data_IF_733922251029
#
_entry.id   IF_733922251029
#
_cell.length_a   1.000
_cell.length_b   1.000
_cell.length_c   1.000
_cell.angle_alpha   90.00
_cell.angle_beta   90.00
_cell.angle_gamma   90.00
#
_symmetry.space_group_name_H-M   'P 1'
#
loop_
_entity.id
_entity.type
_entity.pdbx_description
1 polymer ?
#
# COMPACT_ATOMS: atom_id res chain seq x y z
N UNK A 1 -3.10 -4.60 19.79
CA UNK A 1 -2.42 -4.87 18.93
C UNK A 1 -2.21 -3.93 17.72
N UNK A 2 -0.82 -3.82 17.05
CA UNK A 2 -0.78 -2.68 16.15
C UNK A 2 -0.41 -3.67 14.84
N UNK A 3 -0.34 -3.01 13.52
CA UNK A 3 -0.25 -3.81 12.37
C UNK A 3 0.74 -4.76 12.07
N UNK A 4 2.22 -4.33 13.03
CA UNK A 4 3.10 -5.12 12.95
C UNK A 4 3.61 -6.55 13.21
N UNK A 5 2.80 -6.49 14.85
CA UNK A 5 2.21 -7.75 15.86
C UNK A 5 0.80 -8.27 14.95
N UNK A 6 0.03 -7.98 13.84
CA UNK A 6 -0.70 -8.38 13.13
C UNK A 6 -0.49 -9.02 12.17
N UNK A 7 0.40 -8.58 11.54
CA UNK A 7 1.35 -9.52 10.61
C UNK A 7 2.21 -10.30 10.98
N UNK A 8 2.70 -10.40 11.73
CA UNK A 8 3.75 -11.34 12.56
C UNK A 8 2.68 -12.62 12.98
N UNK A 9 1.59 -12.64 13.37
CA UNK A 9 0.63 -13.56 13.81
C UNK A 9 -0.04 -13.93 12.85
N UNK A 10 -0.19 -12.99 11.50
CA UNK A 10 -0.34 -13.82 10.75
C UNK A 10 0.77 -15.00 10.14
N UNK A 11 1.95 -14.64 10.56
CA UNK A 11 2.71 -15.22 9.75
C UNK A 11 3.56 -14.84 8.60
N UNK A 12 3.34 -13.80 8.80
CA UNK A 12 4.60 -12.78 8.25
C UNK A 12 5.41 -12.63 8.74
N UNK A 13 7.24 -12.52 8.14
CA UNK A 13 8.11 -11.91 8.70
C UNK A 13 8.98 -10.55 8.16
N UNK A 14 9.79 -9.84 9.17
CA UNK A 14 10.22 -8.71 8.28
C UNK A 14 11.44 -9.47 7.17
N UNK A 15 11.17 -9.07 6.25
CA UNK A 15 11.77 -8.57 5.29
C UNK A 15 13.16 -7.73 4.87
N UNK A 16 12.59 -6.37 4.64
CA UNK A 16 13.61 -5.68 4.53
C UNK A 16 13.29 -4.46 5.37
N UNK A 17 14.19 -3.21 5.24
CA UNK A 17 13.93 -2.07 6.01
C UNK A 17 14.18 -0.64 5.34
N UNK A 18 13.17 0.62 5.04
CA UNK A 18 13.94 1.79 3.90
C UNK A 18 14.42 2.53 5.66
N UNK A 19 15.10 3.21 5.44
CA UNK A 19 15.90 3.83 6.61
C UNK A 19 16.34 5.47 5.65
N UNK A 20 16.51 6.30 6.69
CA UNK A 20 16.68 7.10 6.04
C UNK A 20 18.37 7.98 7.36
N UNK A 21 19.07 8.18 6.64
CA UNK A 21 20.14 8.68 7.84
C UNK A 21 20.75 10.30 8.10
N UNK A 22 19.70 10.52 9.04
CA UNK A 22 19.55 11.86 9.43
C UNK A 22 20.39 12.44 10.90
N UNK A 23 21.26 12.14 10.56
CA UNK A 23 21.99 11.98 12.51
C UNK A 23 21.37 10.95 13.95
N UNK A 24 21.33 10.03 12.67
CA UNK A 24 20.28 9.20 13.44
C UNK A 24 19.73 8.12 12.31
N UNK A 25 19.18 6.56 12.20
CA UNK A 25 19.04 6.00 11.46
C UNK A 25 17.06 6.17 11.62
N UNK A 26 16.30 7.01 10.90
CA UNK A 26 15.53 6.68 10.78
C UNK A 26 14.66 5.51 9.81
N UNK A 27 13.60 5.00 10.65
CA UNK A 27 13.38 4.04 9.58
C UNK A 27 11.87 4.56 9.08
N UNK A 28 11.79 4.69 8.06
CA UNK A 28 10.61 5.08 6.85
C UNK A 28 9.41 4.10 6.92
N UNK A 29 10.16 3.04 6.38
CA UNK A 29 9.34 1.95 5.89
C UNK A 29 9.59 0.43 6.84
N UNK A 30 8.80 -0.58 7.10
CA UNK A 30 9.34 -1.94 7.45
C UNK A 30 8.35 -2.79 6.49
N UNK A 31 9.24 -3.57 5.20
CA UNK A 31 8.75 -4.27 4.84
C UNK A 31 8.66 -6.34 4.90
N UNK A 32 7.57 -6.50 5.21
CA UNK A 32 6.94 -8.07 5.73
C UNK A 32 6.92 -8.96 4.60
N UNK A 33 7.15 -9.96 4.14
CA UNK A 33 6.80 -11.41 3.50
C UNK A 33 6.31 -12.48 4.16
N UNK A 34 5.10 -12.74 2.99
CA UNK A 34 4.95 -14.27 3.44
C UNK A 34 4.56 -14.73 2.04
N UNK A 35 5.13 -16.00 1.35
CA UNK A 35 5.06 -16.23 0.41
C UNK A 35 5.45 -15.62 -0.57
N UNK A 36 4.74 -15.18 -1.59
CA UNK A 36 4.92 -14.11 -2.67
C UNK A 36 4.04 -12.80 -2.42
N UNK A 37 3.70 -12.61 -1.70
CA UNK A 37 3.01 -11.94 -0.89
C UNK A 37 3.62 -10.86 -0.04
N UNK A 38 3.98 -9.62 -0.12
CA UNK A 38 4.36 -8.55 0.64
C UNK A 38 3.98 -7.54 1.00
N UNK A 39 4.32 -6.68 1.99
CA UNK A 39 3.41 -5.99 2.77
C UNK A 39 4.30 -4.49 3.53
N UNK A 40 4.14 -3.69 3.03
CA UNK A 40 5.07 -2.22 3.21
C UNK A 40 4.03 -1.31 4.18
N UNK A 41 5.15 -1.17 5.46
CA UNK A 41 4.57 -0.10 6.35
C UNK A 41 5.49 0.50 6.87
N UNK A 42 4.08 1.94 5.98
CA UNK A 42 4.65 3.14 6.22
C UNK A 42 4.99 3.87 7.70
N UNK A 43 5.87 4.26 7.97
CA UNK A 43 6.30 5.04 9.12
C UNK A 43 5.77 5.94 9.16
N UNK A 44 5.04 6.87 10.35
CA UNK A 44 4.58 8.28 10.35
C UNK A 44 6.07 9.01 10.13
N UNK A 45 7.44 8.76 10.06
CA UNK A 45 8.19 9.46 10.05
C UNK A 45 8.37 9.97 8.70
N UNK A 46 7.72 8.75 7.67
CA UNK A 46 7.92 9.89 6.36
C UNK A 46 6.76 11.29 5.87
N UNK A 47 6.32 11.87 7.62
CA UNK A 47 5.40 12.97 7.25
C UNK A 47 6.13 13.90 8.00
N UNK A 48 6.97 13.73 8.85
CA UNK A 48 8.02 14.22 10.12
C UNK A 48 9.11 14.74 9.04
N UNK A 49 9.64 14.13 8.47
CA UNK A 49 11.23 14.57 8.07
C UNK A 49 11.24 14.56 6.64
N UNK A 50 12.56 15.36 6.35
CA UNK A 50 12.65 15.55 4.90
C UNK A 50 13.89 14.48 4.42
N UNK A 51 13.37 13.66 3.53
CA UNK A 51 13.89 12.93 3.43
C UNK A 51 14.24 12.56 1.13
N UNK A 52 15.67 11.83 1.03
CA UNK A 52 15.54 11.33 -0.24
C UNK A 52 14.37 10.92 -1.15
N UNK A 53 13.27 11.75 -2.06
CA UNK A 53 11.72 10.74 -1.72
C UNK A 53 12.25 9.98 -3.64
N UNK A 54 13.12 11.04 -3.88
CA UNK A 54 13.34 9.62 -5.14
C UNK A 54 13.99 8.61 -4.78
N UNK A 55 14.81 8.67 -3.71
CA UNK A 55 15.70 6.93 -3.18
C UNK A 55 14.40 6.10 -2.23
N UNK A 56 13.77 7.13 -1.81
CA UNK A 56 12.17 6.01 -1.65
C UNK A 56 11.76 5.72 -2.74
N UNK A 57 11.15 6.25 -3.89
CA UNK A 57 9.97 5.67 -4.15
C UNK A 57 11.20 4.21 -5.18
N UNK A 58 12.47 4.92 -5.32
CA UNK A 58 12.92 3.71 -6.08
C UNK A 58 12.86 2.38 -5.25
N UNK A 59 13.43 2.25 -3.94
CA UNK A 59 13.09 1.14 -3.03
C UNK A 59 12.10 0.38 -3.35
N UNK A 60 11.13 1.70 -2.93
CA UNK A 60 9.11 1.09 -3.33
C UNK A 60 9.11 -0.20 -4.50
N UNK A 61 9.78 0.81 -5.95
CA UNK A 61 9.44 0.49 -6.80
C UNK A 61 10.06 -0.93 -7.20
N UNK A 62 11.57 -1.18 -6.19
CA UNK A 62 12.00 -2.03 -5.97
C UNK A 62 11.63 -3.86 -5.55
N UNK A 63 10.61 -3.04 -4.25
CA UNK A 63 9.83 -4.27 -3.86
C UNK A 63 8.51 -4.61 -4.93
N UNK A 64 8.07 -3.55 -5.41
CA UNK A 64 6.89 -3.49 -6.58
C UNK A 64 7.30 -4.97 -7.74
N UNK A 65 8.22 -5.12 -7.74
CA UNK A 65 9.10 -5.95 -8.98
C UNK A 65 8.98 -7.26 -8.77
N UNK A 66 9.43 -7.41 -7.20
CA UNK A 66 9.90 -8.63 -6.90
C UNK A 66 8.80 -9.56 -6.80
N UNK A 67 7.82 -9.32 -5.94
CA UNK A 67 6.62 -9.95 -5.16
C UNK A 67 5.49 -10.19 -5.87
N UNK A 68 4.78 -10.71 -5.81
CA UNK A 68 3.54 -11.18 -6.89
C UNK A 68 2.27 -9.93 -6.31
N UNK A 69 2.21 -10.33 -5.11
CA UNK A 69 1.32 -9.47 -4.30
C UNK A 69 1.84 -8.09 -3.50
N UNK A 70 1.84 -7.26 -3.81
CA UNK A 70 2.09 -5.96 -2.79
C UNK A 70 1.32 -4.99 -1.98
N UNK A 71 1.15 -5.13 -1.03
CA UNK A 71 0.39 -4.63 -0.46
C UNK A 71 1.19 -2.71 0.41
N UNK A 72 0.47 -2.08 0.59
CA UNK A 72 1.10 -0.68 1.41
C UNK A 72 0.09 -0.10 2.31
N UNK A 73 0.66 0.08 3.37
CA UNK A 73 -0.28 0.80 4.87
C UNK A 73 0.61 1.56 5.55
N UNK A 74 -0.21 2.52 5.78
CA UNK A 74 0.50 3.94 6.74
C UNK A 74 0.26 3.01 8.50
N UNK A 75 1.23 2.75 9.17
CA UNK A 75 1.31 1.78 10.14
C UNK A 75 0.15 1.95 11.48
N UNK A 76 -0.70 2.52 11.20
CA UNK A 76 -1.72 3.21 12.19
C UNK A 76 -2.97 2.31 11.15
N UNK A 77 -3.27 2.22 9.82
CA UNK A 77 -4.52 1.87 9.33
C UNK A 77 -4.51 -0.04 9.54
N UNK A 78 -4.68 -0.29 10.76
CA UNK A 78 -4.84 -1.85 11.15
C UNK A 78 -6.40 -2.32 10.49
N UNK A 79 -7.27 -1.72 10.80
CA UNK A 79 -8.68 -2.27 10.28
C UNK A 79 -8.30 -2.35 8.77
N UNK A 80 -8.08 -1.08 8.00
CA UNK A 80 -7.80 -1.54 7.11
C UNK A 80 -6.95 -2.77 6.32
N UNK A 81 -5.64 -2.85 6.78
CA UNK A 81 -4.78 -3.74 6.32
C UNK A 81 -5.42 -5.48 7.18
N UNK A 82 -6.09 -5.34 8.20
CA UNK A 82 -7.61 -6.43 8.24
C UNK A 82 -8.05 -6.78 7.17
N UNK A 83 -8.95 -6.18 6.98
CA UNK A 83 -9.82 -6.31 5.55
C UNK A 83 -9.45 -7.10 4.58
N UNK A 84 -8.46 -5.68 3.86
CA UNK A 84 -7.46 -6.55 2.49
C UNK A 84 -6.93 -8.09 2.57
N UNK A 85 -6.11 -7.96 3.81
CA UNK A 85 -5.50 -9.10 4.05
C UNK A 85 -6.43 -10.45 4.41
N UNK A 86 -7.28 -10.45 4.80
CA UNK A 86 -8.80 -11.50 5.11
C UNK A 86 -9.15 -11.90 3.76
N UNK A 87 -9.50 -11.09 2.59
CA UNK A 87 -9.64 -11.13 1.29
C UNK A 87 -8.72 -11.84 0.64
N UNK A 88 -7.35 -11.23 1.04
CA UNK A 88 -6.02 -12.42 -0.15
C UNK A 88 -6.18 -13.92 0.43
N UNK A 89 -6.83 -14.13 1.52
CA UNK A 89 -6.56 -15.50 2.03
C UNK A 89 -8.00 -16.81 1.46
N UNK A 90 -8.93 -15.82 1.42
CA UNK A 90 -10.02 -16.34 0.55
C UNK A 90 -10.47 -16.55 -0.86
N UNK A 91 -9.77 -17.49 -1.26
CA UNK A 91 -9.58 -18.55 -2.93
C UNK A 91 -10.90 -17.14 -3.96
N UNK A 92 -10.83 -15.80 -3.99
CA UNK A 92 -11.04 -14.86 -4.79
C UNK A 92 -10.05 -14.94 -5.71
N UNK A 93 -9.86 -15.19 -6.60
CA UNK A 93 -9.10 -15.06 -7.98
C UNK A 93 -8.31 -13.99 -7.93
N UNK A 94 -7.25 -14.06 -7.69
CA UNK A 94 -6.95 -12.25 -7.45
C UNK A 94 -6.80 -11.81 -8.83
N UNK A 95 -6.80 -12.44 -10.08
CA UNK A 95 -7.17 -11.88 -11.20
C UNK A 95 -8.03 -11.45 -11.32
N UNK A 96 -9.28 -11.27 -10.73
CA UNK A 96 -9.98 -10.17 -10.54
C UNK A 96 -9.90 -8.61 -9.88
N UNK A 97 -9.00 -8.63 -8.89
CA UNK A 97 -7.99 -7.94 -8.90
C UNK A 97 -6.76 -7.43 -9.64
N UNK A 98 -6.41 -7.94 -10.26
CA UNK A 98 -5.12 -8.06 -11.23
C UNK A 98 -4.98 -7.55 -12.77
N UNK A 99 -6.44 -7.56 -12.99
CA UNK A 99 -6.97 -6.94 -14.28
C UNK A 99 -7.61 -5.42 -14.11
N UNK A 100 -6.74 -4.21 -14.24
CA UNK A 100 -6.92 -3.37 -14.84
C UNK A 100 -5.85 -3.69 -15.93
N UNK A 101 -5.43 -4.27 -16.81
CA UNK A 101 -5.00 -4.44 -18.11
C UNK A 101 -4.08 -2.96 -18.73
N UNK A 102 -3.27 -3.13 -18.77
CA UNK A 102 -2.34 -1.92 -19.16
C UNK A 102 -1.84 -1.40 -20.82
N UNK A 103 -3.27 -2.02 -21.66
CA UNK A 103 -3.30 -2.01 -22.43
C UNK A 103 -4.74 -1.44 -23.20
N UNK A 104 -5.64 -0.98 -22.33
CA UNK A 104 -6.75 -0.26 -22.53
C UNK A 104 -7.06 0.95 -22.51
N UNK A 105 -7.28 2.41 -23.15
CA UNK A 105 -6.55 3.66 -23.06
C UNK A 105 -7.97 4.07 -22.04
N UNK A 106 -8.70 3.26 -21.43
CA UNK A 106 -9.62 3.55 -20.26
C UNK A 106 -9.34 3.23 -18.91
N UNK A 107 -8.61 3.65 -17.82
CA UNK A 107 -8.33 3.11 -16.64
C UNK A 107 -9.36 2.69 -15.92
N UNK A 108 -9.91 1.51 -15.62
CA UNK A 108 -10.98 1.96 -14.01
C UNK A 108 -9.57 1.71 -13.21
N UNK A 109 -10.82 2.48 -12.09
CA UNK A 109 -10.51 3.40 -10.89
C UNK A 109 -10.34 1.85 -10.24
N UNK A 110 -8.68 1.98 -9.75
CA UNK A 110 -8.29 1.02 -9.05
C UNK A 110 -8.94 0.83 -7.09
N UNK A 111 -9.64 0.15 -6.75
CA UNK A 111 -9.94 -0.14 -5.27
C UNK A 111 -9.96 1.32 -4.06
N UNK A 112 -8.85 1.83 -4.13
CA UNK A 112 -8.13 2.89 -3.58
C UNK A 112 -9.00 4.61 -4.48
N UNK A 113 -8.97 4.54 -5.25
CA UNK A 113 -9.16 5.05 -6.47
C UNK A 113 -10.56 5.21 -6.71
N UNK A 114 -11.71 3.77 -6.46
CA UNK A 114 -13.17 3.88 -6.03
C UNK A 114 -13.32 4.64 -4.94
N UNK A 115 -12.73 4.04 -3.70
CA UNK A 115 -13.27 4.46 -2.45
C UNK A 115 -13.02 6.27 -2.56
N UNK A 116 -11.73 6.86 -2.99
CA UNK A 116 -11.27 8.15 -2.93
C UNK A 116 -12.58 8.43 -3.57
N UNK A 117 -12.98 8.29 -5.22
CA UNK A 117 -14.61 8.81 -5.84
C UNK A 117 -15.78 8.54 -4.94
N UNK A 118 -15.70 7.50 -4.35
CA UNK A 118 -17.32 7.43 -3.58
C UNK A 118 -17.12 8.37 -2.22
N UNK A 119 -15.86 8.46 -1.50
CA UNK A 119 -15.83 9.84 -0.35
C UNK A 119 -15.60 11.47 -1.50
N UNK A 120 -14.89 11.62 -2.37
CA UNK A 120 -15.07 12.65 -2.95
C UNK A 120 -16.69 13.20 -3.60
N UNK A 121 -16.93 12.25 -4.31
CA UNK A 121 -18.47 12.74 -4.59
C UNK A 121 -19.66 12.76 -3.39
N UNK A 122 -19.47 12.16 -2.34
CA UNK A 122 -20.18 12.13 -1.02
C UNK A 122 -20.21 13.66 -0.35
N UNK A 123 -19.15 14.36 -0.75
CA UNK A 123 -18.34 15.67 -0.13
C UNK A 123 -18.62 16.26 -1.11
N UNK A 124 -18.87 16.37 -2.63
CA UNK A 124 -18.43 17.10 -3.54
C UNK A 124 -19.50 17.44 -4.52
N UNK A 125 -20.37 16.47 -4.55
CA UNK A 125 -21.49 15.57 -5.31
C UNK A 125 -20.93 15.11 -6.76
N UNK A 126 -21.24 14.77 -7.72
CA UNK A 126 -21.05 13.51 -8.74
C UNK A 126 -20.44 14.49 -9.62
N UNK A 127 -21.15 15.66 -9.77
CA UNK A 127 -20.75 16.85 -10.65
C UNK A 127 -19.37 17.16 -10.59
N UNK A 128 -18.72 17.04 -9.66
CA UNK A 128 -17.34 16.92 -9.14
C UNK A 128 -16.53 16.69 -10.22
N UNK A 129 -16.58 15.05 -10.65
CA UNK A 129 -15.93 14.68 -11.89
C UNK A 129 -15.37 15.72 -12.82
N UNK A 130 -16.59 16.28 -13.50
CA UNK A 130 -16.10 17.28 -14.92
C UNK A 130 -14.92 18.36 -14.45
N UNK A 131 -14.28 17.70 -13.38
CA UNK A 131 -12.65 18.78 -13.26
C UNK A 131 -11.84 17.98 -12.68
N UNK A 132 -11.66 16.67 -12.55
CA UNK A 132 -11.02 15.64 -12.48
C UNK A 132 -10.57 14.65 -14.10
N UNK A 133 -11.19 14.77 -14.99
CA UNK A 133 -11.17 13.80 -16.25
C UNK A 133 -10.58 14.45 -17.33
#
# INVERSE_FOLDING_TARGET
MNLQQYLMEQGFIINDVMSFDNQGEIVLSTGFVKNQIFVIIDHLSIFEIQFDYKRYCQKQNEWMKQYDFVYRFVENDLETAKLFLEYTDSDVDYNDMRTFNREASVIDPSPMECLFEERFAEAYGEEAYQYFR
#
